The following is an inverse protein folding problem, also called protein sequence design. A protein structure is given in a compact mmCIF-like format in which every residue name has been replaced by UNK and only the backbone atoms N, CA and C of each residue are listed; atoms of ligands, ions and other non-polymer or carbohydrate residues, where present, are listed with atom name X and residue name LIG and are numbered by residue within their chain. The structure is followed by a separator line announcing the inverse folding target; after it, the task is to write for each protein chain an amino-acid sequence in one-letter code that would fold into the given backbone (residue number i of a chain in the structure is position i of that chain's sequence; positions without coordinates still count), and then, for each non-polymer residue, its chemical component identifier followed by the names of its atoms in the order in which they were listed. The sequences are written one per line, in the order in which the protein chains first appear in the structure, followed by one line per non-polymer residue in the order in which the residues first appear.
data_IF_827390362695
#
_entry.id   IF_827390362695
#
_cell.length_a   1.000
_cell.length_b   1.000
_cell.length_c   1.000
_cell.angle_alpha   90.00
_cell.angle_beta   90.00
_cell.angle_gamma   90.00
#
_symmetry.space_group_name_H-M   'P 1'
#
loop_
_entity.id
_entity.type
_entity.pdbx_description
1 polymer ?
#
# COMPACT_ATOMS: atom_id res chain seq x y z
N UNK A 1 -15.36 -12.19 21.68
CA UNK A 1 -15.40 -10.95 20.93
C UNK A 1 -16.35 -10.22 20.19
N UNK A 2 -16.88 -9.26 20.79
CA UNK A 2 -18.04 -8.51 19.55
C UNK A 2 -16.86 -7.96 18.59
N UNK A 3 -17.39 -8.27 17.65
CA UNK A 3 -16.89 -8.06 16.52
C UNK A 3 -16.90 -6.21 16.09
N UNK A 4 -18.64 -5.68 16.45
CA UNK A 4 -18.58 -4.30 16.21
C UNK A 4 -19.13 -4.10 17.40
N UNK A 5 -19.15 -2.88 18.27
CA UNK A 5 -19.30 -1.68 19.12
C UNK A 5 -19.26 -0.25 18.88
N UNK A 6 -19.49 0.24 19.41
CA UNK A 6 -19.70 1.59 19.91
C UNK A 6 -18.63 1.57 21.21
N UNK A 7 -18.19 2.91 21.17
CA UNK A 7 -17.13 3.00 22.09
C UNK A 7 -17.22 4.89 21.88
N UNK A 8 -16.87 5.16 23.25
CA UNK A 8 -17.17 6.87 23.88
C UNK A 8 -18.43 7.48 23.73
N UNK A 9 -18.96 7.00 24.48
CA UNK A 9 -20.65 6.91 24.69
C UNK A 9 -21.33 6.98 23.35
N UNK A 10 -20.76 6.47 22.16
CA UNK A 10 -21.76 5.82 21.02
C UNK A 10 -21.34 6.84 19.73
N UNK A 11 -20.28 7.56 20.11
CA UNK A 11 -19.53 8.78 18.99
C UNK A 11 -18.94 7.48 17.31
N UNK A 12 -18.41 6.08 18.29
CA UNK A 12 -17.43 5.76 17.46
C UNK A 12 -17.99 4.46 16.99
N UNK A 13 -18.42 4.45 16.37
CA UNK A 13 -18.48 2.80 15.55
C UNK A 13 -16.96 1.83 15.45
N UNK A 14 -16.70 0.82 15.91
CA UNK A 14 -15.80 0.15 15.81
C UNK A 14 -15.88 -1.15 14.93
N UNK A 15 -15.37 -1.88 14.13
CA UNK A 15 -15.40 -3.11 13.52
C UNK A 15 -14.33 -3.72 13.36
N UNK A 16 -13.99 -4.43 14.10
CA UNK A 16 -12.78 -5.59 14.25
C UNK A 16 -12.80 -6.43 12.77
N UNK A 17 -11.88 -6.85 12.89
CA UNK A 17 -11.37 -7.93 11.78
C UNK A 17 -12.28 -9.08 11.32
N UNK A 18 -12.79 -9.34 10.51
CA UNK A 18 -14.44 -10.20 10.13
C UNK A 18 -15.64 -9.42 10.48
N UNK A 19 -15.74 -8.48 11.16
CA UNK A 19 -16.83 -7.55 10.89
C UNK A 19 -17.58 -6.86 10.09
N UNK A 20 -18.63 -7.02 9.56
CA UNK A 20 -19.03 -5.58 8.54
C UNK A 20 -20.12 -4.94 8.61
N UNK A 21 -20.19 -4.33 8.14
CA UNK A 21 -21.38 -3.10 7.71
C UNK A 21 -22.09 -3.31 6.65
N UNK A 22 -23.15 -3.78 6.91
CA UNK A 22 -24.23 -3.87 5.52
C UNK A 22 -25.11 -3.15 6.12
N UNK A 23 -25.69 -2.39 4.33
CA UNK A 23 -26.82 -1.50 4.31
C UNK A 23 -27.41 -2.76 3.12
N UNK A 24 -29.01 -2.29 3.14
CA UNK A 24 -29.68 -3.06 2.59
C UNK A 24 -30.83 -1.78 1.99
N UNK A 25 -31.70 -2.36 0.71
CA UNK A 25 -33.42 -2.00 0.85
C UNK A 25 -33.56 -0.29 1.05
N UNK A 26 -32.85 0.25 0.36
CA UNK A 26 -32.66 1.66 0.46
C UNK A 26 -31.74 2.54 1.32
N UNK A 27 -31.53 1.96 2.51
CA UNK A 27 -30.18 2.51 3.22
C UNK A 27 -29.09 3.26 2.87
N UNK A 28 -28.85 4.54 3.43
CA UNK A 28 -27.92 6.02 2.87
C UNK A 28 -27.28 5.54 4.19
N UNK A 29 -25.78 5.36 3.64
CA UNK A 29 -24.95 6.32 4.18
C UNK A 29 -24.58 7.39 3.67
N UNK A 30 -24.81 8.26 4.59
CA UNK A 30 -24.58 10.13 4.09
C UNK A 30 -23.29 10.40 5.21
N UNK A 31 -22.61 11.19 4.47
CA UNK A 31 -21.69 12.28 4.94
C UNK A 31 -21.80 13.28 5.29
N UNK A 32 -21.75 14.32 5.68
CA UNK A 32 -22.48 15.68 6.25
C UNK A 32 -21.02 16.46 6.18
N UNK A 33 -21.24 17.63 5.47
CA UNK A 33 -20.29 18.51 4.96
C UNK A 33 -19.23 18.83 6.81
N UNK A 34 -17.68 18.39 6.24
CA UNK A 34 -16.89 18.19 7.38
C UNK A 34 -16.68 17.13 7.56
N UNK A 35 -17.63 15.48 7.17
CA UNK A 35 -17.03 14.66 7.58
C UNK A 35 -16.15 13.91 6.90
N UNK A 36 -14.73 13.47 6.92
CA UNK A 36 -13.71 12.47 6.30
C UNK A 36 -14.13 11.28 6.00
N UNK A 37 -14.36 10.44 5.30
CA UNK A 37 -14.42 8.81 4.69
C UNK A 37 -13.20 8.96 4.57
N UNK A 38 -12.42 8.90 5.40
CA UNK A 38 -10.49 8.57 4.95
C UNK A 38 -10.05 7.10 5.21
N UNK A 39 -9.25 6.47 4.70
CA UNK A 39 -7.88 5.50 4.95
C UNK A 39 -7.13 6.28 5.38
N UNK A 40 -6.77 6.43 6.70
CA UNK A 40 -6.04 7.00 7.72
C UNK A 40 -4.48 6.48 6.57
N UNK A 41 -3.65 7.45 6.41
CA UNK A 41 -2.52 7.43 5.90
C UNK A 41 -1.29 6.22 6.86
N UNK A 42 -1.83 4.93 6.10
CA UNK A 42 -0.84 3.81 7.27
C UNK A 42 0.48 3.38 6.78
N UNK A 43 1.34 3.76 7.46
CA UNK A 43 2.56 3.33 7.40
C UNK A 43 2.94 2.13 7.76
N UNK A 44 3.17 1.06 7.11
CA UNK A 44 4.07 -0.18 7.31
C UNK A 44 5.18 -0.72 7.92
N UNK A 45 5.48 -0.79 9.00
CA UNK A 45 6.90 -1.32 9.26
C UNK A 45 7.24 -2.64 8.34
N UNK A 46 7.53 -2.98 8.02
CA UNK A 46 7.90 -4.25 7.58
C UNK A 46 9.33 -4.85 7.79
N UNK A 47 9.77 -5.64 8.56
CA UNK A 47 10.80 -6.48 8.99
C UNK A 47 10.79 -8.38 8.12
N UNK A 48 10.00 -8.36 7.29
CA UNK A 48 10.11 -9.43 6.82
C UNK A 48 10.94 -9.62 5.25
N UNK A 49 11.13 -10.64 4.37
CA UNK A 49 11.98 -10.79 3.36
C UNK A 49 11.00 -10.33 1.83
N UNK A 50 9.64 -10.37 1.82
CA UNK A 50 8.72 -10.28 0.58
C UNK A 50 7.49 -9.29 0.99
N UNK A 51 7.20 -8.54 0.65
CA UNK A 51 5.69 -7.80 1.18
C UNK A 51 5.13 -7.34 -0.26
N UNK A 52 4.17 -7.61 -0.70
CA UNK A 52 3.18 -7.71 -1.74
C UNK A 52 2.46 -6.28 -1.22
N UNK A 53 2.34 -5.26 -2.17
CA UNK A 53 1.40 -3.98 -2.34
C UNK A 53 -0.10 -4.41 -1.89
N UNK A 54 -0.61 -3.61 -1.82
CA UNK A 54 -2.15 -3.51 -1.08
C UNK A 54 -2.77 -2.03 -0.89
N UNK A 55 -3.93 -2.04 -1.34
CA UNK A 55 -4.69 -0.89 -0.80
C UNK A 55 -4.61 -0.44 0.51
N UNK A 56 -4.01 -1.15 1.45
CA UNK A 56 -3.91 -0.71 2.89
C UNK A 56 -2.90 0.39 3.35
N UNK A 57 -1.80 0.10 2.51
CA UNK A 57 -0.49 1.09 3.05
C UNK A 57 -0.56 2.25 1.91
N UNK A 58 0.17 3.72 2.27
CA UNK A 58 0.23 4.30 1.39
C UNK A 58 1.69 4.28 1.85
N UNK A 59 2.69 3.74 2.61
CA UNK A 59 3.94 4.06 2.54
C UNK A 59 4.44 2.83 3.24
N UNK A 60 5.44 1.93 2.89
CA UNK A 60 6.21 1.02 3.67
C UNK A 60 7.75 1.37 4.21
N UNK A 61 8.26 1.28 5.25
CA UNK A 61 9.53 1.01 5.69
C UNK A 61 9.58 -0.06 6.20
N UNK A 62 11.07 -0.47 5.05
CA UNK A 62 11.22 -1.69 5.37
C UNK A 62 12.30 -1.66 6.95
N UNK A 63 12.30 -2.65 7.91
CA UNK A 63 13.16 -2.70 8.78
C UNK A 63 14.49 -3.83 8.67
N UNK A 64 14.44 -4.95 7.86
CA UNK A 64 14.91 -6.39 7.76
C UNK A 64 16.49 -6.04 7.12
N UNK A 65 16.89 -6.76 8.16
CA UNK A 65 18.39 -6.80 7.48
C UNK A 65 18.66 -7.70 5.95
N UNK A 66 18.15 -8.76 6.34
CA UNK A 66 17.88 -9.55 4.94
C UNK A 66 17.39 -8.84 3.56
N UNK A 67 17.52 -9.34 2.74
CA UNK A 67 17.26 -8.46 1.31
C UNK A 67 15.55 -8.77 1.47
N UNK A 68 15.08 -8.28 0.68
CA UNK A 68 13.41 -7.75 0.49
C UNK A 68 12.65 -7.23 -0.81
N UNK A 69 11.90 -8.27 -1.19
CA UNK A 69 10.98 -7.86 -2.24
C UNK A 69 9.90 -7.34 -2.14
N UNK A 70 9.67 -6.49 -2.62
CA UNK A 70 8.51 -5.41 -2.50
C UNK A 70 7.73 -5.57 -4.36
N UNK A 71 6.56 -6.70 -3.84
CA UNK A 71 5.60 -7.15 -5.24
C UNK A 71 4.63 -6.21 -5.76
N UNK A 72 4.69 -5.76 -7.31
CA UNK A 72 3.58 -5.13 -7.68
C UNK A 72 2.69 -5.89 -7.98
N UNK A 73 1.39 -6.28 -7.56
CA UNK A 73 0.38 -7.07 -7.84
C UNK A 73 -0.01 -7.24 -9.00
N UNK A 74 -0.30 -7.92 -9.95
CA UNK A 74 -1.66 -7.81 -11.22
C UNK A 74 -2.32 -6.94 -10.28
N UNK A 75 -3.22 -6.40 -11.45
CA UNK A 75 -4.58 -5.63 -11.46
C UNK A 75 -5.73 -6.90 -11.07
N UNK A 76 -6.13 -8.31 -11.39
CA UNK A 76 -6.50 -8.82 -11.29
C UNK A 76 -6.79 -9.71 -9.94
N UNK A 77 -5.31 -9.63 -8.93
CA UNK A 77 -5.33 -9.88 -8.02
C UNK A 77 -5.53 -8.57 -6.83
N UNK A 78 -5.36 -7.40 -7.31
CA UNK A 78 -4.94 -6.14 -6.46
C UNK A 78 -6.09 -5.15 -7.52
N UNK A 79 -6.66 -4.71 -7.73
CA UNK A 79 -7.11 -3.46 -8.41
C UNK A 79 -6.53 -2.37 -8.11
N UNK A 80 -5.25 -1.84 -8.31
CA UNK A 80 -5.27 -0.31 -8.59
C UNK A 80 -5.67 0.41 -9.25
N UNK A 81 -6.52 1.90 -8.88
CA UNK A 81 -6.60 2.62 -10.15
C UNK A 81 -5.65 3.02 -10.91
N UNK A 82 -5.63 3.67 -11.88
CA UNK A 82 -4.26 4.77 -12.60
C UNK A 82 -4.27 5.86 -11.56
N UNK A 83 -2.50 6.40 -11.56
CA UNK A 83 -1.96 7.08 -10.66
C UNK A 83 -2.25 6.74 -8.91
N UNK A 84 -2.39 5.63 -8.59
CA UNK A 84 -2.47 5.29 -7.16
C UNK A 84 -0.77 5.11 -6.75
N UNK A 85 -0.02 5.64 -5.94
CA UNK A 85 1.08 5.29 -5.39
C UNK A 85 1.57 4.88 -4.41
N UNK A 86 2.43 4.05 -4.12
CA UNK A 86 3.00 3.74 -3.33
C UNK A 86 4.32 4.09 -2.85
N UNK A 87 4.86 4.57 -1.56
CA UNK A 87 6.37 4.84 -1.24
C UNK A 87 6.80 3.83 -0.33
N UNK A 88 8.11 3.53 -0.50
CA UNK A 88 8.85 2.77 0.08
C UNK A 88 10.38 3.21 0.53
N UNK A 89 10.52 2.84 1.63
CA UNK A 89 11.77 3.57 2.20
C UNK A 89 12.80 2.39 2.82
N UNK A 90 14.02 2.40 2.45
CA UNK A 90 14.77 1.02 2.81
C UNK A 90 15.20 1.44 4.42
N UNK A 91 14.78 1.07 5.37
CA UNK A 91 14.82 1.64 6.60
C UNK A 91 16.01 0.41 7.08
N UNK A 92 16.13 -0.54 7.22
CA UNK A 92 16.86 -1.52 7.35
C UNK A 92 18.73 -1.76 6.55
N UNK A 93 18.83 -2.74 6.87
CA UNK A 93 20.16 -3.39 5.85
C UNK A 93 20.12 -4.10 4.51
N UNK A 94 19.03 -4.64 4.52
CA UNK A 94 18.64 -5.74 3.73
C UNK A 94 18.28 -4.50 2.16
N UNK A 95 18.53 -5.13 1.22
CA UNK A 95 18.69 -4.45 -0.20
C UNK A 95 16.83 -4.37 -0.21
N UNK A 96 16.30 -3.54 -0.68
CA UNK A 96 14.92 -3.51 -1.21
C UNK A 96 14.88 -3.51 -2.47
N UNK A 97 14.55 -4.42 -3.44
CA UNK A 97 14.64 -4.37 -4.76
C UNK A 97 12.12 -4.86 -4.86
N UNK A 98 12.11 -3.94 -6.29
CA UNK A 98 10.52 -4.66 -6.61
C UNK A 98 10.71 -5.20 -7.52
N UNK A 99 9.77 -5.79 -7.50
CA UNK A 99 9.85 -7.04 -8.15
C UNK A 99 8.12 -7.05 -9.04
N UNK A 100 7.93 -7.16 -10.23
CA UNK A 100 6.59 -6.90 -10.89
C UNK A 100 6.28 -8.72 -10.89
N UNK A 101 4.75 -8.40 -10.32
CA UNK A 101 4.13 -9.81 -10.84
C UNK A 101 3.89 -10.10 -11.93
N UNK A 102 2.99 -11.67 -11.81
CA UNK A 102 3.08 -11.61 -13.54
C UNK A 102 2.04 -10.89 -14.48
N UNK A 103 2.62 -10.37 -15.45
CA UNK A 103 2.64 -9.43 -16.59
C UNK A 103 2.29 -7.98 -15.78
N UNK A 104 2.86 -7.92 -15.20
CA UNK A 104 3.29 -6.48 -14.92
C UNK A 104 4.10 -5.86 -15.41
N UNK A 105 4.30 -4.86 -15.80
CA UNK A 105 5.51 -3.99 -16.44
C UNK A 105 5.82 -2.96 -15.01
N UNK A 106 7.44 -2.59 -15.01
CA UNK A 106 7.72 -1.57 -14.16
C UNK A 106 8.71 -0.76 -14.13
N UNK A 107 8.61 0.03 -14.81
CA UNK A 107 9.40 0.99 -15.59
C UNK A 107 9.91 2.03 -15.32
N UNK A 108 11.87 1.91 -15.33
CA UNK A 108 12.33 2.46 -14.37
C UNK A 108 13.37 3.29 -15.10
N UNK A 109 13.93 4.14 -15.05
CA UNK A 109 15.37 4.99 -15.52
C UNK A 109 16.58 4.28 -15.18
N UNK A 110 16.36 3.48 -14.15
CA UNK A 110 18.27 2.95 -13.68
C UNK A 110 17.25 1.25 -13.55
N UNK A 111 18.00 0.77 -12.33
CA UNK A 111 17.59 -0.27 -11.59
C UNK A 111 16.20 -0.52 -10.86
N UNK A 112 15.51 -1.47 -10.89
CA UNK A 112 14.53 -1.73 -9.69
C UNK A 112 14.87 -1.52 -8.38
N UNK A 113 15.96 -1.50 -7.81
CA UNK A 113 16.18 -1.43 -6.42
C UNK A 113 16.70 -0.01 -5.62
N UNK A 114 16.13 0.03 -4.62
CA UNK A 114 16.38 1.69 -4.16
C UNK A 114 17.66 1.54 -3.48
N UNK A 115 18.54 2.91 -4.03
CA UNK A 115 20.38 2.42 -3.73
C UNK A 115 20.75 2.58 -2.68
N UNK A 116 20.74 2.29 -1.92
CA UNK A 116 20.83 2.63 -0.18
C UNK A 116 19.92 2.46 0.62
N UNK A 117 20.85 2.26 1.99
CA UNK A 117 19.88 2.38 3.44
C UNK A 117 19.36 3.90 3.66
N UNK A 118 18.31 4.21 3.80
CA UNK A 118 17.22 5.71 4.30
C UNK A 118 17.08 6.19 2.83
N UNK A 119 17.25 5.36 1.83
CA UNK A 119 16.70 5.88 0.60
C UNK A 119 15.23 5.19 0.29
N UNK A 120 14.61 6.32 -0.08
CA UNK A 120 13.15 5.82 -0.85
C UNK A 120 12.77 5.69 -1.99
N UNK A 121 11.97 5.36 -2.48
CA UNK A 121 11.76 5.41 -4.37
C UNK A 121 9.75 5.07 -3.88
N UNK A 122 9.14 5.50 -4.97
CA UNK A 122 7.74 5.68 -5.57
C UNK A 122 7.71 4.82 -6.49
N UNK A 123 6.63 3.99 -6.15
CA UNK A 123 5.92 3.04 -7.92
C UNK A 123 4.58 3.90 -7.59
N UNK A 124 4.30 4.64 -8.94
CA UNK A 124 2.76 5.09 -9.36
C UNK A 124 2.10 4.20 -10.53
N UNK A 125 0.74 3.70 -10.48
CA UNK A 125 0.43 3.37 -11.46
C UNK A 125 0.26 4.31 -12.99
N UNK A 126 0.34 3.86 -14.37
CA UNK A 126 0.48 4.82 -15.39
C UNK A 126 -1.30 4.55 -15.44
N UNK A 127 -1.62 4.85 -16.41
CA UNK A 127 -2.71 4.32 -17.12
C UNK A 127 -2.84 3.38 -17.94
N UNK A 128 -1.98 2.59 -17.95
CA UNK A 128 -2.00 1.34 -18.82
C UNK A 128 -1.68 0.59 -17.96
N UNK A 129 -3.11 -0.38 -17.88
CA UNK A 129 -3.30 -1.50 -16.75
C UNK A 129 -2.07 -2.21 -16.50
N UNK A 130 -1.54 -2.62 -14.97
CA UNK A 130 -0.27 -3.56 -15.22
C UNK A 130 0.99 -3.02 -15.28
N UNK A 131 0.52 -1.84 -16.02
CA UNK A 131 2.15 -0.85 -16.14
C UNK A 131 2.39 0.04 -14.93
N UNK A 132 3.67 0.07 -14.42
CA UNK A 132 3.74 1.08 -12.98
C UNK A 132 5.10 2.13 -13.34
N UNK A 133 5.22 3.01 -13.23
CA UNK A 133 6.13 3.76 -13.29
C UNK A 133 7.37 3.61 -12.00
N UNK A 134 8.79 3.50 -11.77
CA UNK A 134 9.56 3.72 -10.55
C UNK A 134 9.98 4.94 -10.40
N UNK A 135 10.40 5.52 -9.08
CA UNK A 135 11.09 7.20 -9.36
C UNK A 135 11.73 7.20 -8.41
N UNK A 136 12.33 7.95 -8.00
CA UNK A 136 13.59 7.85 -6.35
C UNK A 136 14.72 7.94 -6.94
N UNK A 137 15.41 7.38 -5.49
CA UNK A 137 16.61 7.22 -5.33
C UNK A 137 16.87 5.75 -5.56
N UNK A 138 17.29 5.40 -7.11
CA UNK A 138 17.34 4.42 -7.28
C UNK A 138 18.65 3.73 -7.17
N UNK A 139 19.29 2.37 -7.21
CA UNK A 139 20.53 2.48 -8.11
C UNK A 139 20.44 2.19 -9.40
N UNK A 140 21.91 2.79 -9.55
CA UNK A 140 22.47 2.95 -11.19
C UNK A 140 22.56 1.95 -11.99
N UNK A 141 22.10 1.47 -12.95
CA UNK A 141 22.55 0.65 -13.45
C UNK A 141 23.70 0.67 -14.58
#
# INVERSE_FOLDING_TARGET
MEKVRFEGNGDRLIVESGGSIIVRNGGIVRAESGATIDMPEQVEFFAGTSFTLSPRERWVRTTSASAVSIVVPPYSAVPFPPGTSRTVLQGGTGQVTFVAGDGVTINSPETLKIAKRYAAAVVMATETRDVWDLMGYLEAA
#
